data_IF_343054342080
#
_entry.id   IF_343054342080
#
_cell.length_a   1.000
_cell.length_b   1.000
_cell.length_c   1.000
_cell.angle_alpha   90.00
_cell.angle_beta   90.00
_cell.angle_gamma   90.00
#
_symmetry.space_group_name_H-M   'P 1'
#
loop_
_entity.id
_entity.type
_entity.pdbx_description
1 polymer ?
#
# COMPACT_ATOMS: atom_id res chain seq x y z
N UNK A 1 35.90 -11.29 19.52
CA UNK A 1 35.08 -12.58 19.47
C UNK A 1 34.61 -12.55 21.05
N UNK A 2 33.30 -12.84 20.77
CA UNK A 2 32.50 -12.72 22.18
C UNK A 2 32.66 -13.98 23.57
N UNK A 3 33.17 -14.92 22.87
CA UNK A 3 33.32 -15.79 23.64
C UNK A 3 34.61 -16.42 24.14
N UNK A 4 35.00 -15.04 23.92
CA UNK A 4 36.78 -14.72 25.33
C UNK A 4 36.65 -14.47 26.12
N UNK A 5 36.20 -15.46 27.30
CA UNK A 5 36.32 -15.57 29.14
C UNK A 5 37.48 -16.27 29.25
N UNK A 6 38.64 -15.91 30.21
CA UNK A 6 39.21 -16.31 31.03
C UNK A 6 39.33 -17.90 31.17
N UNK A 7 37.78 -18.95 30.49
CA UNK A 7 37.27 -20.27 31.00
C UNK A 7 37.16 -20.90 29.59
N UNK A 8 38.15 -21.87 28.94
CA UNK A 8 37.82 -22.41 27.76
C UNK A 8 36.08 -23.30 27.66
N UNK A 9 35.97 -22.96 28.85
CA UNK A 9 34.21 -24.02 28.82
C UNK A 9 33.38 -23.06 27.31
N UNK A 10 33.31 -22.24 27.43
CA UNK A 10 32.56 -21.58 26.16
C UNK A 10 32.72 -20.91 25.18
N UNK A 11 34.49 -21.35 24.77
CA UNK A 11 35.15 -20.94 23.57
C UNK A 11 34.34 -21.52 22.12
N UNK A 12 33.43 -22.02 22.09
CA UNK A 12 32.69 -22.44 21.06
C UNK A 12 31.19 -22.01 20.74
N UNK A 13 30.50 -21.96 21.97
CA UNK A 13 28.85 -21.45 22.31
C UNK A 13 28.39 -20.26 21.63
N UNK A 14 28.76 -19.46 21.21
CA UNK A 14 28.23 -18.41 20.09
C UNK A 14 28.98 -18.90 19.16
N UNK A 15 28.29 -19.03 18.12
CA UNK A 15 28.36 -19.48 16.51
C UNK A 15 28.43 -17.61 15.71
N UNK A 16 29.33 -17.77 14.66
CA UNK A 16 29.26 -16.69 14.06
C UNK A 16 27.59 -17.23 13.04
N UNK A 17 27.71 -15.57 13.23
CA UNK A 17 26.51 -15.76 12.37
C UNK A 17 26.98 -15.55 10.41
N UNK A 18 26.54 -17.05 9.77
CA UNK A 18 26.65 -17.01 8.66
C UNK A 18 25.27 -17.25 7.16
N UNK A 19 25.73 -16.79 6.37
CA UNK A 19 24.82 -17.21 5.37
C UNK A 19 24.98 -18.55 4.77
N UNK A 20 24.07 -19.48 4.59
CA UNK A 20 22.32 -19.04 4.58
C UNK A 20 21.95 -19.49 6.21
N UNK A 21 22.87 -20.06 7.01
CA UNK A 21 22.05 -20.69 8.46
C UNK A 21 21.69 -19.58 9.52
N UNK A 22 21.98 -18.51 8.92
CA UNK A 22 21.88 -17.09 9.89
C UNK A 22 21.03 -17.74 11.44
N UNK A 23 22.66 -18.24 11.65
CA UNK A 23 22.18 -18.51 13.55
C UNK A 23 22.55 -17.82 14.40
N UNK A 24 21.50 -17.36 15.15
CA UNK A 24 21.72 -16.23 16.58
C UNK A 24 21.47 -17.17 17.90
N UNK A 25 22.06 -16.58 19.17
CA UNK A 25 21.92 -17.20 20.12
C UNK A 25 20.85 -15.93 20.73
N UNK A 26 20.20 -17.39 21.68
CA UNK A 26 18.93 -16.47 22.62
C UNK A 26 19.86 -15.99 23.62
N UNK A 27 19.85 -14.53 24.11
CA UNK A 27 20.07 -14.43 25.61
C UNK A 27 19.18 -14.20 26.82
N UNK A 28 19.23 -15.48 27.24
CA UNK A 28 18.19 -15.18 28.47
C UNK A 28 18.77 -15.89 30.03
N UNK A 29 18.25 -15.95 30.93
CA UNK A 29 18.65 -17.06 32.22
C UNK A 29 19.30 -17.66 32.42
N UNK A 30 19.15 -18.84 31.28
CA UNK A 30 19.96 -19.92 31.52
C UNK A 30 21.31 -20.08 31.26
N UNK A 31 21.84 -19.00 30.56
CA UNK A 31 23.25 -18.59 30.17
C UNK A 31 23.57 -18.52 31.61
N UNK A 32 22.86 -17.85 32.63
CA UNK A 32 23.84 -17.64 33.70
C UNK A 32 23.69 -18.73 34.51
N UNK A 33 23.03 -19.97 35.20
CA UNK A 33 22.99 -20.88 35.25
C UNK A 33 24.18 -21.71 34.86
N UNK A 34 25.19 -21.88 33.98
CA UNK A 34 25.78 -22.98 33.44
C UNK A 34 24.90 -23.67 32.50
N UNK A 35 23.83 -23.47 31.78
CA UNK A 35 23.07 -24.34 30.82
C UNK A 35 23.53 -24.40 29.66
N UNK A 36 23.33 -25.30 28.45
CA UNK A 36 23.35 -25.42 27.38
C UNK A 36 22.61 -23.84 26.55
N UNK A 37 23.39 -22.62 25.82
CA UNK A 37 22.24 -21.84 25.68
C UNK A 37 21.62 -22.09 24.59
N UNK A 38 20.43 -21.35 24.23
CA UNK A 38 19.24 -21.65 23.20
C UNK A 38 19.85 -21.18 22.24
N UNK A 39 19.74 -21.92 20.76
CA UNK A 39 20.09 -21.47 19.39
C UNK A 39 18.84 -21.09 18.88
N UNK A 40 18.73 -20.14 17.57
CA UNK A 40 17.85 -20.30 16.99
C UNK A 40 18.73 -19.41 15.39
N UNK A 41 17.81 -20.06 14.48
CA UNK A 41 17.89 -19.45 12.99
C UNK A 41 17.14 -18.41 12.25
N UNK A 42 17.27 -17.29 11.61
CA UNK A 42 16.85 -16.66 10.77
C UNK A 42 15.30 -15.91 11.63
N UNK A 43 15.91 -15.62 12.92
CA UNK A 43 14.72 -14.67 13.67
C UNK A 43 14.27 -13.73 13.02
N UNK A 44 12.65 -14.20 12.81
CA UNK A 44 11.83 -12.95 12.23
C UNK A 44 12.14 -12.77 10.25
N UNK A 45 12.75 -13.57 10.16
CA UNK A 45 13.02 -13.59 9.11
C UNK A 45 11.85 -13.24 7.47
N UNK A 46 10.43 -13.92 8.03
CA UNK A 46 9.42 -13.69 7.23
C UNK A 46 8.84 -11.90 7.46
N UNK A 47 8.82 -11.24 8.77
CA UNK A 47 9.05 -9.92 9.17
C UNK A 47 9.83 -9.34 8.41
N UNK A 48 10.90 -9.95 8.18
CA UNK A 48 12.35 -8.93 7.80
C UNK A 48 11.42 -8.87 6.11
N UNK A 49 11.42 -10.06 5.65
CA UNK A 49 11.15 -10.02 3.96
C UNK A 49 9.56 -9.57 4.00
N UNK A 50 8.92 -9.39 4.54
CA UNK A 50 7.47 -8.82 4.55
C UNK A 50 8.07 -7.26 4.08
N UNK A 51 9.48 -6.44 5.02
CA UNK A 51 9.57 -5.18 5.40
C UNK A 51 10.55 -4.90 3.80
N UNK A 52 11.62 -5.75 4.02
CA UNK A 52 12.12 -5.53 2.83
C UNK A 52 12.28 -5.73 1.55
N UNK A 53 11.37 -6.32 1.05
CA UNK A 53 10.88 -6.94 -0.08
C UNK A 53 10.04 -7.05 -0.23
N UNK A 54 8.02 -7.74 0.52
CA UNK A 54 7.00 -7.32 0.09
C UNK A 54 6.42 -5.51 0.04
N UNK A 55 6.80 -4.80 0.73
CA UNK A 55 5.60 -3.30 1.18
C UNK A 55 6.78 -2.67 0.15
N UNK A 56 7.80 -2.80 -0.56
CA UNK A 56 8.58 -1.85 -1.51
C UNK A 56 7.92 -2.14 -2.79
N UNK A 57 7.94 -3.60 -2.99
CA UNK A 57 7.08 -4.17 -4.45
C UNK A 57 5.34 -3.43 -4.01
N UNK A 58 5.03 -3.92 -3.24
CA UNK A 58 3.21 -3.58 -3.06
C UNK A 58 3.21 -2.09 -3.67
N UNK A 59 4.17 -1.12 -2.58
CA UNK A 59 4.14 0.54 -2.68
C UNK A 59 4.08 0.63 -4.59
N UNK A 60 5.57 -0.18 -4.80
CA UNK A 60 5.46 0.15 -6.37
C UNK A 60 4.01 -0.11 -7.41
N UNK A 61 3.71 -1.38 -7.08
CA UNK A 61 2.74 -1.81 -7.59
C UNK A 61 1.68 -0.79 -7.38
N UNK A 62 0.89 -0.42 -6.06
CA UNK A 62 0.07 0.47 -5.98
C UNK A 62 0.32 2.49 -6.08
N UNK A 63 1.47 2.85 -6.84
CA UNK A 63 1.78 3.80 -7.20
C UNK A 63 0.88 4.58 -8.41
N UNK A 64 0.67 3.47 -9.63
CA UNK A 64 0.22 3.79 -10.56
C UNK A 64 -1.55 4.20 -10.16
N UNK A 65 -2.11 3.47 -9.15
CA UNK A 65 -3.46 3.76 -9.45
C UNK A 65 -3.80 5.17 -8.07
N UNK A 66 -2.89 5.23 -7.79
CA UNK A 66 -3.07 7.03 -6.94
C UNK A 66 -3.27 7.88 -7.99
N UNK A 67 -2.27 7.58 -9.58
CA UNK A 67 -2.51 8.55 -10.35
C UNK A 67 -3.46 8.24 -11.46
N UNK A 68 -3.67 7.06 -11.53
CA UNK A 68 -5.35 6.89 -12.50
C UNK A 68 -6.63 7.22 -11.28
N UNK A 69 -6.51 7.18 -10.17
CA UNK A 69 -7.50 7.75 -9.46
C UNK A 69 -7.79 9.22 -9.94
N UNK A 70 -5.81 9.93 -9.64
CA UNK A 70 -6.11 11.56 -9.70
C UNK A 70 -7.19 11.85 -11.13
N UNK A 71 -6.01 10.99 -11.67
CA UNK A 71 -7.23 11.25 -13.38
C UNK A 71 -8.58 11.21 -13.47
N UNK A 72 -9.06 10.17 -12.89
CA UNK A 72 -10.01 9.82 -13.33
C UNK A 72 -10.88 11.05 -12.27
N UNK A 73 -10.56 11.35 -11.04
CA UNK A 73 -11.31 12.44 -10.49
C UNK A 73 -11.32 13.85 -11.42
N UNK A 74 -10.24 13.98 -11.96
CA UNK A 74 -10.24 15.07 -12.84
C UNK A 74 -11.24 14.97 -13.97
N UNK A 75 -11.04 14.01 -15.10
CA UNK A 75 -11.60 13.87 -16.20
C UNK A 75 -13.29 13.36 -15.35
N UNK A 76 -13.82 13.19 -14.46
CA UNK A 76 -15.19 13.08 -14.17
C UNK A 76 -15.68 14.38 -13.70
N UNK A 77 -14.97 15.33 -12.94
CA UNK A 77 -15.44 16.81 -12.71
C UNK A 77 -15.78 17.52 -13.51
N UNK A 78 -14.53 17.07 -15.16
CA UNK A 78 -14.97 17.74 -16.64
C UNK A 78 -16.31 17.45 -16.86
N UNK A 79 -16.33 16.15 -16.61
CA UNK A 79 -17.87 15.50 -17.37
C UNK A 79 -18.77 16.13 -16.98
N UNK A 80 -19.13 16.09 -15.56
CA UNK A 80 -20.03 16.87 -14.98
C UNK A 80 -20.61 18.32 -15.09
N UNK A 81 -19.38 18.99 -15.74
CA UNK A 81 -19.83 20.22 -16.42
C UNK A 81 -19.83 20.21 -17.43
N UNK A 82 -20.03 19.43 -18.11
CA UNK A 82 -20.32 18.92 -19.58
C UNK A 82 -22.41 18.73 -19.55
N UNK A 83 -22.09 17.95 -18.68
CA UNK A 83 -23.53 17.33 -18.45
C UNK A 83 -24.26 18.61 -17.59
N UNK A 84 -24.09 19.21 -16.75
CA UNK A 84 -24.94 20.48 -16.58
C UNK A 84 -25.19 21.22 -17.71
N UNK A 85 -23.90 21.88 -18.35
CA UNK A 85 -24.04 22.48 -19.77
C UNK A 85 -24.80 21.87 -20.91
N UNK A 86 -25.13 20.31 -20.90
CA UNK A 86 -25.84 20.18 -21.59
C UNK A 86 -27.49 19.71 -21.24
N UNK A 87 -27.57 20.28 -19.88
CA UNK A 87 -29.10 20.07 -19.00
C UNK A 87 -29.54 21.56 -19.30
N UNK A 88 -28.93 22.21 -19.27
CA UNK A 88 -29.14 24.25 -19.59
C UNK A 88 -29.48 24.09 -20.99
N UNK A 89 -28.38 23.53 -21.60
CA UNK A 89 -29.37 23.90 -23.20
C UNK A 89 -30.24 23.00 -23.58
N UNK A 90 -30.56 21.84 -23.31
CA UNK A 90 -31.57 21.01 -23.41
C UNK A 90 -32.86 21.87 -22.76
N UNK A 91 -32.67 21.82 -21.93
CA UNK A 91 -33.97 22.08 -21.05
C UNK A 91 -34.19 23.83 -21.94
N UNK A 92 -33.54 25.01 -22.51
CA UNK A 92 -33.78 25.61 -23.12
C UNK A 92 -34.64 25.40 -24.22
N UNK A 93 -33.87 24.50 -24.83
CA UNK A 93 -34.22 23.91 -26.19
C UNK A 93 -36.15 23.64 -26.01
N UNK A 94 -36.45 22.98 -25.07
CA UNK A 94 -37.71 22.47 -24.55
C UNK A 94 -38.74 23.63 -24.17
N UNK A 95 -38.22 24.72 -23.78
CA UNK A 95 -38.73 26.13 -23.76
C UNK A 95 -39.27 26.63 -25.01
N UNK A 96 -38.81 26.57 -26.06
CA UNK A 96 -38.21 27.11 -26.98
C UNK A 96 -39.66 26.55 -28.00
N UNK A 97 -39.37 24.72 -27.92
CA UNK A 97 -40.70 24.11 -28.72
C UNK A 97 -41.79 24.19 -28.25
N UNK A 98 -42.14 24.08 -26.99
CA UNK A 98 -43.92 25.13 -26.01
C UNK A 98 -43.94 26.06 -26.32
N UNK A 99 -43.28 27.62 -26.45
CA UNK A 99 -43.99 28.60 -26.88
C UNK A 99 -43.60 28.75 -28.29
N UNK A 100 -43.20 27.95 -29.32
CA UNK A 100 -43.46 27.67 -30.23
C UNK A 100 -45.06 26.79 -31.22
N UNK A 101 -45.11 25.88 -30.36
CA UNK A 101 -46.07 25.09 -30.13
C UNK A 101 -47.46 26.14 -29.63
N UNK A 102 -47.20 27.16 -28.98
CA UNK A 102 -48.29 28.04 -28.25
C UNK A 102 -48.62 28.62 -29.43
N UNK A 103 -47.49 29.69 -29.93
CA UNK A 103 -47.72 30.14 -30.93
C UNK A 103 -48.63 30.17 -32.11
N UNK A 104 -47.99 28.58 -32.42
CA UNK A 104 -48.99 28.15 -33.66
C UNK A 104 -50.76 27.81 -33.51
N UNK A 105 -51.20 27.41 -32.35
CA UNK A 105 -51.73 27.71 -31.51
C UNK A 105 -53.41 28.77 -31.73
N UNK A 106 -52.08 29.46 -31.27
CA UNK A 106 -52.51 30.93 -31.60
C UNK A 106 -52.84 32.06 -32.61
N UNK A 107 -52.37 31.35 -33.70
CA UNK A 107 -52.01 31.66 -35.25
C UNK A 107 -53.49 31.09 -36.33
N UNK A 108 -54.27 29.94 -35.41
CA UNK A 108 -54.93 29.51 -36.17
C UNK A 108 -56.44 29.60 -35.76
N UNK A 109 -56.75 30.29 -34.96
CA UNK A 109 -58.16 31.33 -33.94
C UNK A 109 -58.27 32.37 -34.34
#
# INVERSE_FOLDING_TARGET
>A
NPNQRHDAKWANEWRQYKWPSREHIVLNINLSKNLVPDHGAAIRADYCSFWLDFIPKLASATSNISEEETRWKHEFRQYQERVQQWDYYYTKYLEILEKNGEKLLNCIG
#
